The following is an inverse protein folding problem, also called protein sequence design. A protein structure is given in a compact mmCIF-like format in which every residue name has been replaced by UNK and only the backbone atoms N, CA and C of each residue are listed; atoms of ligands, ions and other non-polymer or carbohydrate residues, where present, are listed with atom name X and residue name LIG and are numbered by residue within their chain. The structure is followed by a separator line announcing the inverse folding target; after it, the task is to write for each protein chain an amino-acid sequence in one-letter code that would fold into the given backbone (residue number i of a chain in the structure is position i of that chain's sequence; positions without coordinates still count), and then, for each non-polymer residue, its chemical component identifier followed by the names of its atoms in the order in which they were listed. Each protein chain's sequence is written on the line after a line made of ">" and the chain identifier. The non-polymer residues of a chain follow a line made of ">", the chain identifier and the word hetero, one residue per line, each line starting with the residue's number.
data_IF_849344029975
#
_entry.id   IF_849344029975
#
_cell.length_a   1.000
_cell.length_b   1.000
_cell.length_c   1.000
_cell.angle_alpha   90.00
_cell.angle_beta   90.00
_cell.angle_gamma   90.00
#
_symmetry.space_group_name_H-M   'P 1'
#
loop_
_entity.id
_entity.type
_entity.pdbx_description
1 polymer ?
#
# COMPACT_ATOMS: atom_id res chain seq x y z
N UNK A 1 -5.67 -9.13 22.01
CA UNK A 1 -5.63 -8.28 20.96
C UNK A 1 -4.95 -9.15 19.68
N UNK A 2 -5.56 -9.32 18.86
CA UNK A 2 -5.35 -9.64 17.35
C UNK A 2 -4.91 -8.51 16.37
N UNK A 3 -4.14 -9.20 15.52
CA UNK A 3 -3.17 -8.31 14.68
C UNK A 3 -4.69 -8.56 13.58
N UNK A 4 -5.08 -6.74 13.06
CA UNK A 4 -5.43 -7.24 12.06
C UNK A 4 -5.03 -6.37 10.86
N UNK A 5 -4.21 -6.69 9.86
CA UNK A 5 -3.39 -6.37 8.72
C UNK A 5 -3.61 -6.09 7.28
N UNK A 6 -3.46 -5.23 6.56
CA UNK A 6 -4.50 -4.24 5.36
C UNK A 6 -3.32 -4.23 4.16
N UNK A 7 -3.29 -4.61 3.43
CA UNK A 7 -3.03 -4.14 1.93
C UNK A 7 -3.61 -2.83 2.02
N UNK A 8 -2.70 -1.27 1.35
CA UNK A 8 -3.52 -0.38 1.01
C UNK A 8 -4.02 -0.42 -0.44
N UNK A 9 -3.52 -0.08 -1.43
CA UNK A 9 -3.72 0.00 -2.89
C UNK A 9 -4.43 -1.26 -3.79
N UNK A 10 -5.91 -0.60 -4.08
CA UNK A 10 -7.13 -1.76 -4.29
C UNK A 10 -7.38 -2.56 -3.45
N UNK A 11 -7.12 -2.59 -1.74
CA UNK A 11 -7.48 -2.81 -1.32
C UNK A 11 -8.51 -2.53 -0.19
N UNK A 12 -7.94 -1.67 0.50
CA UNK A 12 -8.53 -0.75 1.58
C UNK A 12 -9.29 0.81 0.64
N UNK A 13 -8.68 1.31 -0.55
CA UNK A 13 -8.66 2.26 -1.46
C UNK A 13 -9.27 1.23 -2.71
N UNK A 14 -9.87 1.73 -3.09
CA UNK A 14 -10.70 1.30 -4.74
C UNK A 14 -9.64 1.88 -5.79
N UNK A 15 -8.50 2.14 -5.73
CA UNK A 15 -7.45 2.61 -6.83
C UNK A 15 -6.06 2.21 -6.08
N UNK A 16 -4.71 2.85 -7.06
CA UNK A 16 -3.33 2.80 -6.69
C UNK A 16 -3.29 4.20 -6.29
N UNK A 17 -2.48 4.33 -5.19
CA UNK A 17 -2.10 5.40 -4.61
C UNK A 17 -0.80 5.99 -5.01
N UNK A 18 -0.01 4.80 -5.68
CA UNK A 18 1.70 5.16 -6.10
C UNK A 18 1.50 5.65 -7.53
N UNK A 19 0.59 4.74 -8.00
CA UNK A 19 0.12 4.79 -9.99
C UNK A 19 0.04 6.35 -9.71
N UNK A 20 -1.46 6.52 -8.76
CA UNK A 20 -2.32 7.91 -8.73
C UNK A 20 -1.22 9.14 -8.60
N UNK A 21 -0.33 9.05 -7.78
CA UNK A 21 0.53 10.12 -7.19
C UNK A 21 1.14 10.98 -8.37
N UNK A 22 1.55 9.50 -9.65
CA UNK A 22 2.24 10.00 -10.71
C UNK A 22 1.67 10.38 -11.66
N UNK A 23 0.55 9.88 -11.65
CA UNK A 23 -0.93 10.80 -12.68
C UNK A 23 -0.94 12.61 -12.19
N UNK A 24 -1.12 12.22 -10.78
CA UNK A 24 -1.71 13.85 -10.35
C UNK A 24 -0.31 14.78 -10.67
N UNK A 25 0.60 14.31 -10.56
CA UNK A 25 1.75 15.14 -10.81
C UNK A 25 1.98 15.67 -12.74
N UNK A 26 1.77 14.86 -13.58
CA UNK A 26 1.30 14.56 -14.75
C UNK A 26 0.04 15.87 -14.47
N UNK A 27 -0.71 15.50 -14.17
CA UNK A 27 -2.40 16.31 -14.64
C UNK A 27 -1.68 17.92 -13.64
N UNK A 28 -1.01 18.39 -12.70
CA UNK A 28 -0.45 19.28 -12.25
C UNK A 28 0.76 19.57 -13.04
N UNK A 29 1.25 19.34 -14.26
CA UNK A 29 2.27 19.72 -15.23
C UNK A 29 3.83 19.59 -14.60
N UNK A 30 3.67 19.16 -13.50
CA UNK A 30 5.03 19.63 -12.41
C UNK A 30 6.07 18.40 -13.23
N UNK A 31 5.55 17.14 -14.07
CA UNK A 31 7.12 16.61 -14.64
C UNK A 31 6.34 16.52 -16.37
N UNK A 32 7.65 15.58 -16.56
CA UNK A 32 7.19 15.50 -18.38
C UNK A 32 5.75 14.45 -18.35
N UNK A 33 4.91 15.19 -18.62
CA UNK A 33 4.09 14.21 -18.84
C UNK A 33 3.48 12.82 -20.16
N UNK A 34 4.20 12.75 -21.07
CA UNK A 34 4.59 11.58 -21.91
C UNK A 34 5.60 10.44 -20.91
N UNK A 35 6.81 10.79 -21.21
CA UNK A 35 7.90 9.96 -20.59
C UNK A 35 7.42 9.30 -19.46
N UNK A 36 6.78 10.46 -17.90
CA UNK A 36 6.34 9.65 -17.11
C UNK A 36 4.71 8.70 -16.68
N UNK A 37 4.15 9.19 -18.06
CA UNK A 37 2.95 8.73 -17.87
C UNK A 37 3.33 7.11 -18.64
N UNK A 38 4.34 6.99 -19.80
CA UNK A 38 4.57 6.02 -20.53
C UNK A 38 5.32 4.78 -19.58
N UNK A 39 6.27 5.17 -18.26
CA UNK A 39 6.71 4.35 -16.92
C UNK A 39 5.94 3.89 -16.43
N UNK A 40 5.02 5.06 -15.48
CA UNK A 40 4.43 4.60 -14.95
C UNK A 40 2.88 3.49 -15.16
N UNK A 41 2.90 3.64 -16.12
CA UNK A 41 1.56 2.71 -17.11
C UNK A 41 2.13 1.07 -17.11
N UNK A 42 3.95 1.20 -17.39
CA UNK A 42 4.94 0.01 -17.71
C UNK A 42 5.21 -0.68 -16.45
N UNK A 43 5.21 0.06 -15.51
CA UNK A 43 5.44 -0.50 -14.08
C UNK A 43 4.04 -1.19 -13.53
N UNK A 44 3.09 -0.33 -13.80
CA UNK A 44 2.08 -1.16 -13.24
C UNK A 44 1.27 -2.34 -13.68
N UNK A 45 2.01 -2.52 -15.37
CA UNK A 45 1.81 -3.60 -15.32
C UNK A 45 3.09 -4.61 -15.30
N UNK A 46 3.64 -4.26 -14.73
CA UNK A 46 4.91 -5.43 -14.35
C UNK A 46 4.48 -5.92 -13.00
N UNK A 47 3.66 -4.89 -12.15
CA UNK A 47 3.44 -4.98 -11.06
C UNK A 47 2.36 -6.43 -10.62
N UNK A 48 1.03 -6.05 -12.06
CA UNK A 48 -0.03 -6.78 -12.32
C UNK A 48 0.42 -8.12 -12.94
N UNK A 49 1.93 -8.53 -12.92
CA UNK A 49 1.69 -9.78 -14.20
C UNK A 49 3.19 -10.52 -12.86
N UNK A 50 3.49 -9.94 -11.94
CA UNK A 50 4.32 -10.65 -10.78
C UNK A 50 5.58 -10.58 -11.21
N UNK A 51 5.81 -9.21 -12.42
CA UNK A 51 7.52 -9.14 -13.01
C UNK A 51 8.14 -8.07 -12.69
N UNK A 52 7.18 -7.02 -11.66
CA UNK A 52 8.01 -6.10 -11.41
C UNK A 52 9.37 -6.07 -10.78
N UNK A 53 10.75 -5.45 -11.22
CA UNK A 53 11.61 -4.77 -10.50
C UNK A 53 11.52 -3.61 -9.65
N UNK A 54 11.60 -4.03 -8.42
CA UNK A 54 10.87 -3.33 -7.35
C UNK A 54 12.37 -1.98 -7.41
N UNK A 55 13.44 -2.22 -7.23
CA UNK A 55 14.31 -1.77 -7.12
C UNK A 55 14.72 -0.71 -7.78
N UNK A 56 14.32 -1.48 -9.28
CA UNK A 56 14.13 -0.26 -10.56
C UNK A 56 13.26 1.01 -10.71
N UNK A 57 11.36 0.04 -10.13
CA UNK A 57 11.02 0.68 -10.25
C UNK A 57 10.59 1.84 -9.26
N UNK A 58 11.27 1.66 -7.56
CA UNK A 58 11.59 2.41 -6.61
C UNK A 58 12.92 3.96 -7.13
N UNK A 59 13.54 3.13 -7.83
CA UNK A 59 14.44 4.30 -8.40
C UNK A 59 13.64 5.43 -9.36
N UNK A 60 12.71 5.09 -10.03
CA UNK A 60 11.72 5.80 -11.00
C UNK A 60 11.06 6.58 -9.93
N UNK A 61 10.12 6.29 -9.15
CA UNK A 61 8.91 6.58 -8.13
C UNK A 61 9.54 7.67 -7.34
N UNK A 62 10.89 7.31 -6.47
CA UNK A 62 10.84 8.69 -6.09
C UNK A 62 11.76 9.20 -6.62
N UNK A 63 12.40 9.46 -8.04
CA UNK A 63 13.04 10.59 -8.14
C UNK A 63 11.81 12.02 -8.14
N UNK A 64 10.66 11.49 -8.51
CA UNK A 64 9.47 12.98 -8.21
C UNK A 64 9.36 13.51 -7.10
N UNK A 65 10.48 12.32 -5.39
CA UNK A 65 10.23 13.83 -4.70
C UNK A 65 11.73 14.45 -4.46
N UNK A 66 12.97 14.33 -5.64
CA UNK A 66 14.09 14.90 -5.69
C UNK A 66 13.67 16.37 -6.17
N UNK A 67 12.26 16.65 -6.89
CA UNK A 67 12.46 17.77 -8.05
C UNK A 67 11.93 18.97 -7.08
N UNK A 68 11.26 18.81 -6.02
CA UNK A 68 10.61 19.77 -5.03
C UNK A 68 11.03 19.76 -3.76
N UNK A 69 11.51 21.30 -3.18
CA UNK A 69 11.17 21.62 -1.99
C UNK A 69 10.41 20.53 -1.18
N UNK A 70 10.53 19.79 0.40
CA UNK A 70 9.88 19.41 1.13
C UNK A 70 8.36 19.67 1.55
N UNK A 71 8.43 21.40 1.80
CA UNK A 71 7.22 22.19 1.91
C UNK A 71 5.99 22.21 1.06
N UNK A 72 7.03 22.24 -0.62
CA UNK A 72 5.95 22.07 -1.66
C UNK A 72 5.48 20.79 -1.94
N UNK A 73 6.17 19.51 -1.56
CA UNK A 73 5.94 18.14 -1.59
C UNK A 73 4.95 18.12 -0.49
N UNK A 74 4.81 18.83 0.47
CA UNK A 74 3.77 18.09 1.74
C UNK A 74 2.80 18.95 1.03
N UNK A 75 2.68 20.34 0.50
CA UNK A 75 1.33 21.04 0.19
C UNK A 75 0.88 19.68 -1.27
N UNK A 76 1.49 19.10 -2.45
CA UNK A 76 1.47 18.58 -3.05
C UNK A 76 0.39 17.29 -3.08
N UNK A 77 1.48 16.52 -1.66
CA UNK A 77 0.61 15.29 -1.17
C UNK A 77 -1.05 15.15 -0.20
N UNK A 78 -1.01 16.95 0.25
CA UNK A 78 -1.91 17.08 1.03
C UNK A 78 -3.02 17.55 0.02
N UNK A 79 -2.95 18.19 -1.14
CA UNK A 79 -3.94 18.44 -2.48
C UNK A 79 -4.30 16.75 -3.07
N UNK A 80 -3.55 15.95 -3.47
CA UNK A 80 -3.51 14.75 -3.85
C UNK A 80 -4.38 14.05 -3.29
N UNK A 81 -4.14 13.93 -1.95
CA UNK A 81 -4.89 12.87 -0.64
C UNK A 81 -6.07 13.54 -0.76
N UNK A 82 -6.73 14.63 -0.47
CA UNK A 82 -7.67 15.42 -0.72
C UNK A 82 -8.77 14.70 -1.87
N UNK A 83 -8.14 15.33 -3.16
CA UNK A 83 -8.70 15.28 -4.57
C UNK A 83 -8.78 13.99 -5.34
N UNK A 84 -8.00 12.70 -4.77
CA UNK A 84 -7.87 11.20 -5.21
C UNK A 84 -7.42 10.65 -4.21
N UNK A 85 -7.45 10.58 -3.56
CA UNK A 85 -7.57 9.14 -2.32
C UNK A 85 -8.70 9.48 -1.54
N UNK A 86 -9.51 10.68 -0.70
CA UNK A 86 -10.43 10.78 -0.58
C UNK A 86 -11.89 9.77 -1.14
N UNK A 87 -12.01 9.95 -2.35
CA UNK A 87 -12.79 9.38 -3.11
C UNK A 87 -12.65 7.95 -3.32
N UNK A 88 -11.56 7.25 -2.95
CA UNK A 88 -11.30 5.70 -3.08
C UNK A 88 -11.79 5.03 -2.12
N UNK A 89 -11.98 5.89 -0.92
CA UNK A 89 -12.27 5.16 0.46
C UNK A 89 -13.93 4.62 0.74
N UNK A 90 -13.82 3.65 0.23
CA UNK A 90 -15.34 3.08 0.59
C UNK A 90 -15.82 2.91 1.82
N UNK A 91 -17.33 3.02 2.02
CA UNK A 91 -18.18 2.96 3.35
C UNK A 91 -17.44 1.45 3.79
N UNK A 92 -17.55 0.14 2.98
CA UNK A 92 -17.09 -0.59 3.15
C UNK A 92 -15.80 -1.14 3.60
N UNK A 93 -15.03 -0.64 3.42
CA UNK A 93 -13.66 -0.41 3.72
C UNK A 93 -13.78 -0.06 5.52
N UNK A 94 -14.20 1.24 5.15
CA UNK A 94 -14.55 2.17 6.76
C UNK A 94 -15.35 1.15 7.94
N UNK A 95 -16.74 0.13 7.37
CA UNK A 95 -17.14 -0.69 8.20
C UNK A 95 -16.30 -1.87 8.37
N UNK A 96 -15.43 -2.15 7.83
CA UNK A 96 -14.46 -3.21 8.28
C UNK A 96 -13.34 -2.92 8.81
N UNK A 97 -12.58 -1.92 8.57
CA UNK A 97 -11.60 -1.28 9.63
C UNK A 97 -12.59 -1.07 10.97
N UNK A 98 -13.61 -0.44 11.09
CA UNK A 98 -14.42 -0.43 12.60
C UNK A 98 -15.07 -1.70 13.33
N UNK A 99 -15.26 -3.00 12.37
CA UNK A 99 -15.47 -3.72 13.14
C UNK A 99 -13.94 -4.50 13.98
N UNK A 100 -13.20 -4.31 13.36
CA UNK A 100 -11.78 -5.05 13.83
C UNK A 100 -11.55 -4.00 15.20
N UNK A 101 -11.30 -2.77 15.04
CA UNK A 101 -11.86 -1.85 15.80
C UNK A 101 -12.86 -2.17 17.00
N UNK A 102 -13.86 -2.39 16.93
CA UNK A 102 -14.67 -3.07 17.90
C UNK A 102 -14.25 -4.20 18.62
N UNK A 103 -13.74 -4.71 17.58
CA UNK A 103 -13.48 -6.59 18.39
C UNK A 103 -12.11 -6.12 19.58
N UNK A 104 -11.20 -4.90 19.29
CA UNK A 104 -10.24 -4.39 20.04
C UNK A 104 -8.92 -4.94 19.41
N UNK A 105 -8.91 -5.18 17.83
CA UNK A 105 -7.74 -5.79 17.05
C UNK A 105 -6.80 -4.65 17.04
N UNK A 106 -5.74 -4.95 16.93
CA UNK A 106 -4.24 -3.82 16.33
C UNK A 106 -4.73 -3.54 14.91
N UNK A 107 -5.06 -2.44 14.08
CA UNK A 107 -4.81 -2.36 12.69
C UNK A 107 -3.69 -1.71 12.12
N UNK A 108 -3.07 -2.64 11.19
CA UNK A 108 -1.86 -2.09 10.54
C UNK A 108 -1.98 -2.34 8.87
N UNK A 109 -1.74 -1.40 8.41
CA UNK A 109 -1.08 -1.44 7.42
C UNK A 109 0.30 -1.91 6.67
N UNK A 110 0.26 -2.72 5.39
CA UNK A 110 1.43 -3.14 5.03
C UNK A 110 1.45 -2.79 3.76
N UNK A 111 1.84 -1.93 2.80
CA UNK A 111 2.13 -1.42 1.80
C UNK A 111 3.42 -1.68 0.96
N UNK A 112 4.04 -2.25 -0.54
CA UNK A 112 4.36 -1.97 -1.36
C UNK A 112 5.31 -0.28 -2.05
N UNK A 113 3.51 0.45 -1.22
CA UNK A 113 4.01 1.89 -1.84
C UNK A 113 5.00 2.89 -0.78
N UNK A 114 5.58 3.80 -0.90
CA UNK A 114 6.03 4.61 -0.35
C UNK A 114 5.85 5.55 0.84
N UNK A 115 6.20 5.70 2.00
CA UNK A 115 5.95 5.89 3.05
C UNK A 115 5.51 7.58 2.93
N UNK A 116 6.17 8.16 2.51
CA UNK A 116 5.55 9.43 1.73
C UNK A 116 4.11 10.01 1.13
N UNK A 117 4.02 8.77 0.62
CA UNK A 117 2.46 8.74 -0.32
C UNK A 117 1.21 8.35 0.51
N UNK A 118 1.87 7.23 1.58
CA UNK A 118 1.07 6.14 2.16
C UNK A 118 0.33 7.04 3.85
N UNK A 119 1.23 7.55 4.58
CA UNK A 119 1.59 7.90 5.83
C UNK A 119 0.29 8.55 6.15
N UNK A 120 -0.66 9.69 4.88
CA UNK A 120 -1.62 10.34 5.47
C UNK A 120 -2.83 9.77 5.49
N UNK A 121 -2.35 8.73 4.36
CA UNK A 121 -3.47 7.65 3.87
C UNK A 121 -4.12 7.43 4.62
N UNK A 122 -2.72 6.22 5.68
CA UNK A 122 -3.08 5.72 6.86
C UNK A 122 -3.76 6.31 8.16
N UNK A 123 -3.49 7.87 8.35
CA UNK A 123 -3.86 8.61 9.00
C UNK A 123 -5.50 8.80 9.14
N UNK A 124 -5.71 9.01 7.82
CA UNK A 124 -7.03 9.28 7.26
C UNK A 124 -8.05 8.04 7.58
N UNK A 125 -7.60 6.45 6.99
CA UNK A 125 -8.28 5.25 7.92
C UNK A 125 -8.01 5.47 9.01
N UNK A 126 -7.60 6.24 9.98
CA UNK A 126 -7.20 5.87 11.36
C UNK A 126 -6.45 4.18 11.98
N UNK A 127 -6.04 3.81 11.30
CA UNK A 127 -4.97 2.54 11.78
C UNK A 127 -4.05 2.80 12.45
N UNK A 128 -3.81 1.96 13.59
CA UNK A 128 -2.71 2.58 14.33
C UNK A 128 -1.26 2.53 13.76
N UNK A 129 -0.56 1.72 13.04
CA UNK A 129 0.78 1.67 12.29
C UNK A 129 0.55 1.60 11.09
N UNK A 130 1.30 1.74 10.32
CA UNK A 130 1.72 1.54 9.01
C UNK A 130 3.58 0.74 8.80
N UNK A 131 3.43 -0.29 7.99
CA UNK A 131 4.49 -0.35 7.13
C UNK A 131 4.72 -0.57 5.61
N UNK A 132 5.45 0.64 5.34
CA UNK A 132 5.67 1.11 4.18
C UNK A 132 6.73 1.28 3.22
N UNK A 133 7.06 0.73 2.65
CA UNK A 133 8.85 1.33 1.33
C UNK A 133 9.00 2.74 1.92
N UNK A 134 10.32 3.06 2.59
CA UNK A 134 10.77 3.92 3.16
C UNK A 134 11.75 4.54 2.65
N UNK A 135 11.22 6.02 2.01
CA UNK A 135 12.70 7.13 1.35
C UNK A 135 13.57 7.29 2.49
N UNK A 136 14.47 7.59 1.72
CA UNK A 136 15.71 7.97 2.12
C UNK A 136 15.55 9.33 2.19
N UNK A 137 15.89 10.25 3.55
CA UNK A 137 15.80 11.44 3.91
C UNK A 137 17.23 12.05 4.35
N UNK A 138 17.79 12.76 3.65
CA UNK A 138 19.29 13.65 4.49
C UNK A 138 19.01 15.26 4.46
N UNK A 139 19.17 15.51 5.32
CA UNK A 139 19.01 16.90 5.86
C UNK A 139 17.97 17.80 5.26
N UNK A 140 16.33 16.47 5.72
CA UNK A 140 15.05 17.65 5.46
C UNK A 140 15.00 17.36 4.02
N UNK A 141 15.62 16.57 3.02
CA UNK A 141 15.26 16.18 1.89
C UNK A 141 15.35 14.86 1.45
N UNK A 142 14.25 14.53 0.26
CA UNK A 142 14.63 13.55 -0.19
C UNK A 142 15.74 12.79 -0.98
N UNK A 143 16.02 11.75 -1.07
CA UNK A 143 17.22 11.32 -1.95
C UNK A 143 17.29 10.88 -3.50
N UNK A 144 15.58 10.22 -3.57
CA UNK A 144 15.58 9.04 -4.72
C UNK A 144 16.22 7.94 -4.34
N UNK A 145 16.27 7.66 -3.30
CA UNK A 145 16.54 6.04 -2.78
C UNK A 145 15.52 5.87 -1.49
N UNK A 146 16.06 4.21 -1.57
CA UNK A 146 15.27 4.26 -0.09
C UNK A 146 15.98 3.89 0.82
N UNK A 147 15.64 3.34 2.11
CA UNK A 147 15.99 3.12 3.40
C UNK A 147 15.26 1.74 3.85
N UNK A 148 16.59 0.37 4.36
CA UNK A 148 16.23 -0.72 4.74
C UNK A 148 15.63 -1.66 3.57
N UNK A 149 14.47 -2.36 3.93
CA UNK A 149 14.31 -3.61 2.51
C UNK A 149 12.80 -2.61 2.20
N UNK A 150 12.44 -2.63 1.30
CA UNK A 150 11.18 -2.40 0.52
C UNK A 150 10.43 -3.30 1.08
N UNK A 151 8.67 -2.93 0.86
CA UNK A 151 7.77 -3.31 1.36
C UNK A 151 7.17 -4.50 0.47
N UNK A 152 8.01 -5.33 -0.38
CA UNK A 152 7.25 -5.86 -1.52
C UNK A 152 7.56 -7.56 -1.00
N UNK A 153 6.28 -8.43 -1.83
CA UNK A 153 6.46 -9.93 -1.60
C UNK A 153 7.28 -10.74 -0.60
N UNK A 154 8.21 -10.75 -0.54
CA UNK A 154 8.97 -11.27 0.97
C UNK A 154 9.61 -10.02 1.83
N UNK A 155 10.07 -8.98 1.11
CA UNK A 155 10.15 -7.68 1.74
C UNK A 155 8.71 -7.54 3.14
N UNK A 156 7.23 -7.99 2.40
CA UNK A 156 6.75 -7.36 3.53
C UNK A 156 6.83 -8.19 5.08
N UNK A 157 7.22 -9.91 4.77
CA UNK A 157 7.18 -11.33 5.25
C UNK A 157 8.75 -10.21 6.09
N UNK A 158 9.50 -9.90 5.70
CA UNK A 158 10.89 -9.60 6.71
C UNK A 158 10.31 -8.49 7.24
N UNK A 159 10.24 -7.19 7.29
CA UNK A 159 9.52 -6.33 7.65
C UNK A 159 8.44 -6.55 8.96
N UNK A 160 7.12 -7.17 8.70
CA UNK A 160 6.59 -7.48 9.65
C UNK A 160 7.12 -8.33 10.32
N UNK A 161 8.00 -8.99 10.36
CA UNK A 161 8.85 -10.05 11.40
C UNK A 161 9.38 -8.90 12.50
N UNK A 162 10.32 -8.39 11.87
CA UNK A 162 10.80 -6.85 12.31
C UNK A 162 10.56 -5.95 13.15
N UNK A 163 9.14 -5.63 12.94
CA UNK A 163 7.96 -5.22 13.35
C UNK A 163 7.27 -5.76 14.36
N UNK A 164 6.84 -7.18 14.69
CA UNK A 164 6.23 -7.78 15.60
C UNK A 164 7.19 -7.76 16.92
N UNK A 165 8.56 -8.45 16.01
CA UNK A 165 9.58 -8.30 17.55
C UNK A 165 9.56 -7.34 18.10
N UNK A 166 9.57 -5.91 17.14
CA UNK A 166 10.00 -4.47 18.06
C UNK A 166 8.82 -3.74 19.16
N UNK A 167 7.35 -4.79 18.76
CA UNK A 167 5.96 -4.06 19.16
C UNK A 167 5.52 -5.34 20.08
N UNK A 168 6.85 -6.67 20.32
CA UNK A 168 6.32 -7.59 21.60
C UNK A 168 4.76 -8.26 20.79
N UNK A 169 4.52 -8.53 19.31
CA UNK A 169 3.15 -8.94 19.26
C UNK A 169 3.44 -10.12 18.30
N UNK A 170 2.21 -10.97 18.01
CA UNK A 170 2.54 -12.11 16.95
C UNK A 170 1.32 -12.33 16.11
N UNK A 171 1.70 -13.29 15.14
CA UNK A 171 0.49 -13.54 14.44
C UNK A 171 -0.83 -14.78 14.72
N UNK A 172 -0.40 -15.06 16.02
CA UNK A 172 -1.68 -15.63 16.17
C UNK A 172 -2.66 -15.24 16.50
N UNK A 173 -4.24 -15.57 15.67
CA UNK A 173 -5.32 -14.81 15.51
C UNK A 173 -5.46 -13.55 14.45
N UNK A 174 -4.14 -13.72 13.91
CA UNK A 174 -4.18 -12.55 12.98
C UNK A 174 -5.01 -12.95 11.28
N UNK A 175 -5.37 -11.42 10.74
CA UNK A 175 -6.12 -11.55 9.92
C UNK A 175 -4.92 -10.57 9.12
N UNK A 176 -5.03 -11.16 7.60
CA UNK A 176 -4.60 -10.27 5.90
C UNK A 176 -5.66 -10.51 5.03
N UNK A 177 -5.73 -8.90 4.75
CA UNK A 177 -6.99 -8.47 3.54
C UNK A 177 -5.75 -7.86 2.49
N UNK A 178 -5.92 -8.90 1.21
CA UNK A 178 -5.39 -8.34 0.26
C UNK A 178 -5.49 -8.53 -1.11
N UNK A 179 -5.71 -8.17 -2.30
CA UNK A 179 -6.34 -7.77 -3.61
C UNK A 179 -4.64 -8.57 -4.38
N UNK A 180 -3.67 -8.48 -3.69
CA UNK A 180 -2.54 -9.00 -4.83
C UNK A 180 -2.03 -10.81 -4.52
N UNK A 181 -1.90 -11.44 -5.63
CA UNK A 181 -0.73 -12.34 -5.59
C UNK A 181 0.16 -12.09 -4.87
N UNK A 182 0.91 -11.38 -5.51
CA UNK A 182 2.11 -10.54 -4.82
C UNK A 182 2.24 -10.56 -3.27
N UNK A 183 1.33 -10.74 -2.40
CA UNK A 183 1.47 -10.87 -0.94
C UNK A 183 0.85 -12.01 -0.34
N UNK A 184 1.38 -13.51 -2.03
CA UNK A 184 0.98 -14.58 -1.34
C UNK A 184 1.76 -15.14 -0.14
N UNK A 185 3.20 -14.43 -0.12
CA UNK A 185 4.53 -15.23 0.91
C UNK A 185 3.77 -14.81 1.76
N UNK A 186 3.00 -13.53 2.65
CA UNK A 186 2.47 -13.26 3.86
C UNK A 186 1.13 -14.10 4.02
N UNK A 187 0.01 -14.19 3.21
CA UNK A 187 -1.02 -14.65 3.31
C UNK A 187 -1.04 -15.82 3.71
N UNK A 188 -0.07 -16.87 3.50
CA UNK A 188 0.61 -17.79 4.15
C UNK A 188 0.56 -17.96 5.48
N UNK A 189 1.03 -16.93 6.13
CA UNK A 189 1.66 -16.84 7.45
C UNK A 189 0.77 -16.31 8.40
N UNK A 190 -0.56 -16.14 8.28
CA UNK A 190 -1.51 -15.77 9.21
C UNK A 190 -3.04 -16.74 9.14
N UNK A 191 -3.38 -16.39 10.30
CA UNK A 191 -4.17 -17.58 10.61
C UNK A 191 -6.07 -17.19 9.79
N UNK A 192 -5.43 -16.10 9.09
CA UNK A 192 -7.25 -15.78 8.60
C UNK A 192 -6.76 -15.09 7.39
N UNK A 193 -6.07 -15.53 6.38
CA UNK A 193 -5.99 -14.65 4.84
C UNK A 193 -7.44 -14.69 4.52
N UNK A 194 -7.52 -13.49 3.58
CA UNK A 194 -8.97 -12.96 3.29
C UNK A 194 -8.46 -11.92 1.63
N UNK A 195 -8.35 -12.92 1.03
CA UNK A 195 -8.74 -12.14 -0.79
C UNK A 195 -9.78 -11.03 -0.79
N UNK A 196 -9.50 -9.89 -1.26
CA UNK A 196 -10.10 -8.67 -1.35
C UNK A 196 -9.80 -8.47 -2.90
N UNK A 197 -11.04 -8.08 -3.55
CA UNK A 197 -11.06 -7.75 -4.63
C UNK A 197 -10.34 -8.38 -5.78
N UNK A 198 -9.48 -9.54 -5.58
CA UNK A 198 -8.26 -10.04 -5.57
C UNK A 198 -7.99 -10.37 -7.35
N UNK A 199 -7.08 -10.47 -7.66
CA UNK A 199 -6.19 -10.58 -9.01
C UNK A 199 -7.05 -12.39 -9.21
N UNK A 200 -7.00 -12.50 -10.72
CA UNK A 200 -7.29 -13.96 -11.05
C UNK A 200 -6.62 -14.81 -10.11
N UNK A 201 -5.24 -14.46 -10.11
CA UNK A 201 -4.27 -15.64 -9.36
C UNK A 201 -4.69 -15.77 -7.82
N UNK A 202 -4.91 -14.80 -7.34
CA UNK A 202 -4.79 -14.98 -5.92
C UNK A 202 -6.33 -15.55 -5.77
N UNK A 203 -7.12 -15.18 -6.33
CA UNK A 203 -8.49 -15.53 -6.11
C UNK A 203 -8.97 -17.23 -6.72
N UNK A 204 -7.97 -17.74 -7.87
CA UNK A 204 -7.67 -18.93 -7.93
C UNK A 204 -7.26 -19.93 -6.97
N UNK A 205 -6.29 -19.11 -6.10
CA UNK A 205 -5.45 -20.31 -4.99
C UNK A 205 -6.36 -19.73 -3.55
N UNK A 206 -6.85 -18.60 -3.31
CA UNK A 206 -7.61 -18.64 -2.61
C UNK A 206 -9.40 -19.67 -2.40
N UNK A 207 -9.75 -19.40 -3.90
CA UNK A 207 -10.83 -20.71 -3.64
C UNK A 207 -10.16 -22.11 -3.32
N UNK A 208 -9.10 -22.40 -4.08
CA UNK A 208 -8.47 -24.19 -3.68
C UNK A 208 -7.96 -24.42 -2.28
N UNK A 209 -7.84 -23.19 -1.18
CA UNK A 209 -7.39 -23.00 0.00
C UNK A 209 -8.75 -23.02 0.62
N UNK A 210 -9.83 -22.77 0.56
CA UNK A 210 -11.34 -22.32 1.21
C UNK A 210 -10.52 -20.77 1.73
N UNK A 211 -10.28 -19.82 1.57
CA UNK A 211 -9.85 -18.53 2.37
C UNK A 211 -11.09 -17.72 1.27
N UNK A 212 -11.36 -16.73 2.43
CA UNK A 212 -12.60 -16.01 1.85
C UNK A 212 -11.94 -15.23 1.11
N UNK A 213 -13.33 -15.19 0.01
CA UNK A 213 -13.40 -13.75 -0.70
C UNK A 213 -14.09 -12.68 -0.73
N UNK A 214 -13.99 -11.76 -0.44
CA UNK A 214 -14.92 -10.47 0.02
C UNK A 214 -14.57 -9.10 -0.92
N UNK A 215 -15.35 -8.77 -1.04
CA UNK A 215 -15.03 -7.13 -2.03
C UNK A 215 -15.88 -5.70 -0.97
N UNK A 216 -14.37 -5.03 -1.18
CA UNK A 216 -15.17 -3.71 0.04
C UNK A 216 -15.57 -2.71 -1.19
N UNK A 217 -15.66 -2.78 -2.77
CA UNK A 217 -16.33 -2.12 -3.38
C UNK A 217 -17.75 -1.76 -3.05
N UNK A 218 -18.08 -0.50 -3.22
CA UNK A 218 -19.79 -0.09 -2.60
C UNK A 218 -19.88 -0.30 -4.18
N UNK A 219 -21.39 -0.89 -3.29
CA UNK A 219 -22.30 -1.71 -4.99
C UNK A 219 -23.03 0.02 -5.31
N UNK A 220 -22.89 -0.30 -6.94
CA UNK A 220 -23.37 0.83 -8.18
C UNK A 220 -24.28 0.77 -8.06
#
# INVERSE_FOLDING_TARGET
>A
VALAIFDLDNTLISGDSDHGWGQFLVEQGLVDAQLFKEKNDYYLEQYQLGQLDILEYLEFSLQALTLFPSEQLFQLRAQFVNEKIVPLITQKSRDLLQKHRDDGDYLLIITATNLFVTEPIAELLGVDDIIATNPEVINGQYTGKITGIPSFQDGKVKRLAAWLEQNTLSLEGSYFYSDSHNDLPLLKQVDYPVAVDADDTLSAYAQDNNWPIISLRDDT
#
